data_IF_992717075391
#
_entry.id   IF_992717075391
#
_cell.length_a   1.000
_cell.length_b   1.000
_cell.length_c   1.000
_cell.angle_alpha   90.00
_cell.angle_beta   90.00
_cell.angle_gamma   90.00
#
_symmetry.space_group_name_H-M   'P 1'
#
loop_
_entity.id
_entity.type
_entity.pdbx_description
1 polymer ?
#
# COMPACT_ATOMS: atom_id res chain seq x y z
N UNK A 1 -2.49 -34.35 -80.72
CA UNK A 1 -3.50 -34.32 -79.44
C UNK A 1 -3.03 -32.85 -78.80
N UNK A 2 -3.50 -31.75 -78.69
CA UNK A 2 -3.80 -30.62 -77.99
C UNK A 2 -4.35 -31.16 -77.05
N UNK A 3 -3.45 -31.18 -75.81
CA UNK A 3 -4.68 -31.21 -74.50
C UNK A 3 -5.02 -29.85 -74.06
N UNK A 4 -5.97 -29.79 -73.78
CA UNK A 4 -6.61 -28.32 -73.15
C UNK A 4 -6.15 -28.11 -72.04
N UNK A 5 -5.13 -27.75 -71.16
CA UNK A 5 -4.64 -27.85 -69.73
C UNK A 5 -5.80 -26.74 -69.06
N UNK A 6 -6.77 -27.23 -68.57
CA UNK A 6 -8.13 -26.40 -68.19
C UNK A 6 -7.12 -25.62 -66.71
N UNK A 7 -7.04 -24.99 -66.58
CA UNK A 7 -6.27 -24.00 -65.21
C UNK A 7 -7.20 -23.74 -64.16
N UNK A 8 -8.48 -24.22 -64.12
CA UNK A 8 -9.94 -24.12 -63.76
C UNK A 8 -9.38 -24.49 -61.92
N UNK A 9 -8.44 -25.08 -61.34
CA UNK A 9 -8.29 -25.50 -59.96
C UNK A 9 -7.60 -24.87 -59.40
N UNK A 10 -6.61 -24.07 -60.03
CA UNK A 10 -5.63 -23.11 -59.62
C UNK A 10 -5.54 -22.18 -58.74
N UNK A 11 -6.99 -21.45 -59.11
CA UNK A 11 -7.71 -20.19 -58.48
C UNK A 11 -8.09 -20.32 -57.42
N UNK A 12 -8.53 -21.32 -56.90
CA UNK A 12 -9.42 -21.95 -55.63
C UNK A 12 -8.67 -22.53 -54.27
N UNK A 13 -7.26 -22.59 -54.60
CA UNK A 13 -6.28 -23.05 -53.77
C UNK A 13 -5.76 -21.80 -52.84
N UNK A 14 -5.63 -20.59 -53.87
CA UNK A 14 -5.20 -19.18 -53.66
C UNK A 14 -5.99 -18.70 -52.55
N UNK A 15 -7.16 -19.45 -52.50
CA UNK A 15 -7.77 -17.98 -51.37
C UNK A 15 -7.52 -19.12 -49.96
N UNK A 16 -7.08 -19.94 -49.95
CA UNK A 16 -6.78 -20.57 -48.26
C UNK A 16 -5.76 -20.20 -47.76
N UNK A 17 -4.58 -19.48 -48.33
CA UNK A 17 -3.53 -19.23 -47.93
C UNK A 17 -3.39 -17.85 -47.02
N UNK A 18 -4.61 -17.21 -46.99
CA UNK A 18 -4.67 -15.77 -46.73
C UNK A 18 -5.14 -15.89 -45.29
N UNK A 19 -5.83 -16.67 -44.21
CA UNK A 19 -6.15 -16.68 -43.18
C UNK A 19 -5.30 -17.01 -42.10
N UNK A 20 -3.82 -16.56 -42.13
CA UNK A 20 -3.02 -16.60 -41.32
C UNK A 20 -3.92 -15.31 -40.56
N UNK A 21 -5.19 -15.82 -39.04
CA UNK A 21 -5.48 -15.68 -38.40
C UNK A 21 -4.66 -14.93 -37.21
N UNK A 22 -3.51 -13.50 -37.22
CA UNK A 22 -2.88 -13.63 -36.30
C UNK A 22 -3.95 -13.38 -35.11
N UNK A 23 -3.85 -14.30 -34.41
CA UNK A 23 -4.68 -14.44 -32.75
C UNK A 23 -3.51 -13.53 -32.38
N UNK A 24 -3.38 -12.57 -32.27
CA UNK A 24 -2.17 -11.94 -31.20
C UNK A 24 -2.64 -12.69 -30.18
N UNK A 25 -2.09 -13.43 -29.31
CA UNK A 25 -1.68 -14.02 -27.67
C UNK A 25 -2.43 -12.79 -27.03
N UNK A 26 -3.55 -12.72 -26.38
CA UNK A 26 -4.18 -11.67 -25.36
C UNK A 26 -3.33 -12.04 -24.39
N UNK A 27 -3.19 -11.45 -23.34
CA UNK A 27 -2.36 -11.52 -22.25
C UNK A 27 -1.65 -10.67 -21.41
N UNK A 28 -1.30 -10.43 -19.91
CA UNK A 28 -0.62 -9.48 -19.48
C UNK A 28 1.15 -9.32 -20.05
N UNK A 29 1.30 -8.34 -21.18
CA UNK A 29 2.34 -7.82 -21.79
C UNK A 29 3.43 -7.04 -20.83
N UNK A 30 2.94 -6.79 -19.81
CA UNK A 30 3.78 -5.93 -18.65
C UNK A 30 5.43 -6.61 -18.45
N UNK A 31 6.29 -7.21 -18.53
CA UNK A 31 7.31 -7.47 -17.17
C UNK A 31 7.34 -7.44 -15.78
N UNK A 32 6.38 -6.48 -15.57
CA UNK A 32 6.48 -6.46 -13.91
C UNK A 32 4.89 -6.78 -13.34
N UNK A 33 4.10 -7.31 -14.12
CA UNK A 33 3.04 -7.97 -13.49
C UNK A 33 3.36 -9.64 -13.43
N UNK A 34 2.65 -10.09 -11.96
CA UNK A 34 3.07 -11.33 -11.65
C UNK A 34 2.37 -12.40 -12.91
N UNK A 35 1.75 -11.84 -13.48
CA UNK A 35 0.88 -13.05 -14.18
C UNK A 35 1.16 -12.58 -15.92
N UNK A 36 2.57 -11.90 -15.49
CA UNK A 36 3.01 -11.73 -17.45
C UNK A 36 2.99 -12.37 -18.08
N UNK A 37 2.60 -12.70 -19.06
CA UNK A 37 2.48 -13.52 -20.44
C UNK A 37 3.38 -13.14 -21.40
N UNK A 38 5.09 -13.80 -21.48
CA UNK A 38 5.47 -13.36 -22.70
C UNK A 38 5.33 -14.38 -24.11
N UNK A 39 3.90 -14.64 -24.30
CA UNK A 39 3.32 -15.31 -25.23
C UNK A 39 2.63 -14.11 -25.78
N UNK A 40 2.28 -13.48 -25.35
CA UNK A 40 1.14 -12.58 -25.36
C UNK A 40 1.85 -10.86 -26.02
N UNK A 41 1.24 -10.60 -27.62
CA UNK A 41 1.02 -10.03 -28.54
C UNK A 41 0.29 -8.65 -28.03
N UNK A 42 -0.53 -8.48 -27.40
CA UNK A 42 -1.29 -7.64 -26.86
C UNK A 42 -1.66 -7.43 -25.44
N UNK A 43 -1.81 -6.56 -24.79
CA UNK A 43 -2.18 -6.76 -23.66
C UNK A 43 -3.94 -6.62 -23.50
N UNK A 44 -4.60 -7.82 -22.96
CA UNK A 44 -5.82 -7.76 -22.61
C UNK A 44 -6.78 -7.29 -21.23
N UNK A 45 -5.58 -6.16 -20.79
CA UNK A 45 -6.29 -5.37 -19.33
C UNK A 45 -6.09 -6.20 -18.22
N UNK A 46 -5.84 -7.53 -18.16
CA UNK A 46 -5.99 -8.62 -16.88
C UNK A 46 -4.60 -8.36 -16.34
N UNK A 47 -3.57 -7.47 -16.61
CA UNK A 47 -2.99 -7.28 -15.38
C UNK A 47 -2.45 -7.55 -14.22
N UNK A 48 -2.37 -8.46 -13.27
CA UNK A 48 -1.93 -8.52 -12.24
C UNK A 48 -0.54 -7.96 -11.45
N UNK A 49 -0.61 -7.23 -11.27
CA UNK A 49 0.68 -6.42 -10.66
C UNK A 49 0.82 -7.15 -8.97
N UNK A 50 1.92 -7.54 -8.82
CA UNK A 50 2.23 -8.26 -7.19
C UNK A 50 1.25 -6.83 -6.58
N UNK A 51 0.59 -7.06 -5.64
CA UNK A 51 -0.11 -5.96 -4.96
C UNK A 51 0.83 -4.99 -4.05
N UNK A 52 1.55 -3.63 -4.55
CA UNK A 52 1.73 -3.21 -3.43
C UNK A 52 0.54 -3.08 -2.62
N UNK A 53 0.46 -3.89 -1.78
CA UNK A 53 -0.04 -4.29 -0.42
C UNK A 53 0.42 -2.47 -0.17
N UNK A 54 -0.89 -1.76 -0.21
CA UNK A 54 -0.44 -0.72 1.09
C UNK A 54 -0.55 -1.16 2.52
N UNK A 55 0.36 -1.68 2.39
CA UNK A 55 0.64 -3.08 3.41
C UNK A 55 1.90 -3.67 2.81
N UNK A 56 2.53 -3.31 1.85
CA UNK A 56 3.64 -3.89 1.12
C UNK A 56 5.11 -3.66 2.02
N UNK A 57 5.34 -3.63 3.34
CA UNK A 57 6.44 -3.89 4.30
C UNK A 57 6.83 -5.28 4.21
N UNK A 58 7.37 -5.96 2.89
CA UNK A 58 8.61 -6.81 2.61
C UNK A 58 9.72 -6.15 2.39
N UNK A 59 10.03 -5.04 2.97
CA UNK A 59 10.94 -4.81 3.73
C UNK A 59 10.36 -4.77 5.47
N UNK A 60 10.33 -5.16 5.95
CA UNK A 60 9.53 -5.31 8.07
C UNK A 60 9.98 -4.17 8.62
N UNK A 61 10.22 -2.78 8.02
CA UNK A 61 11.02 -1.91 8.49
C UNK A 61 9.91 -0.52 8.63
N UNK A 62 8.48 -0.21 8.29
CA UNK A 62 7.93 0.74 8.55
C UNK A 62 6.33 0.14 8.71
N UNK A 63 5.29 1.01 9.38
CA UNK A 63 4.80 0.25 10.09
C UNK A 63 3.85 1.51 10.96
N UNK A 64 2.57 1.01 11.20
CA UNK A 64 1.82 1.51 12.84
C UNK A 64 1.40 0.80 13.76
N UNK A 65 1.67 0.78 14.72
CA UNK A 65 0.28 0.06 15.50
C UNK A 65 0.74 0.05 17.14
N UNK A 66 -0.60 -0.36 17.78
CA UNK A 66 -0.58 -0.04 19.33
C UNK A 66 -1.91 -1.07 19.41
N UNK A 67 -2.04 -1.11 20.53
CA UNK A 67 -3.18 -1.94 21.88
C UNK A 67 -4.11 -0.75 22.22
N UNK A 68 -5.38 -0.68 22.02
CA UNK A 68 -6.04 0.23 22.45
C UNK A 68 -7.36 -0.79 23.13
N UNK A 69 -7.52 -0.78 24.81
CA UNK A 69 -8.20 -1.17 25.73
C UNK A 69 -7.71 -3.04 25.89
N UNK A 70 -6.71 -3.32 24.87
CA UNK A 70 -6.33 -4.39 25.34
C UNK A 70 -6.93 -5.39 23.41
N UNK A 71 -7.13 -4.59 22.83
CA UNK A 71 -7.22 -4.66 21.28
C UNK A 71 -6.54 -4.14 20.59
N UNK A 72 -5.54 -4.63 19.47
CA UNK A 72 -5.03 -4.27 18.18
C UNK A 72 -5.84 -3.11 17.80
N UNK A 73 -5.13 -2.59 17.62
CA UNK A 73 -4.93 -1.10 16.04
C UNK A 73 -4.31 -1.74 15.43
N UNK A 74 -5.16 -2.08 13.90
CA UNK A 74 -4.53 -3.11 12.72
C UNK A 74 -4.50 -1.64 12.07
N UNK A 75 -3.65 -0.72 12.22
CA UNK A 75 -3.45 0.61 11.15
C UNK A 75 -3.20 0.39 10.13
N UNK A 76 -3.71 0.48 8.67
CA UNK A 76 -4.00 0.42 7.50
C UNK A 76 -3.21 1.45 6.34
N UNK A 77 -3.31 2.51 7.32
CA UNK A 77 -2.85 3.84 6.93
C UNK A 77 -2.05 4.69 7.87
N UNK A 78 -0.88 5.06 7.90
CA UNK A 78 -0.17 6.12 8.34
C UNK A 78 0.72 6.65 7.57
N UNK A 79 1.34 7.74 8.52
CA UNK A 79 1.78 9.13 7.86
C UNK A 79 2.99 9.74 8.80
N UNK A 80 3.93 10.60 8.81
CA UNK A 80 4.47 11.62 9.37
C UNK A 80 5.06 12.41 8.79
N UNK A 81 4.62 13.71 9.25
CA UNK A 81 4.57 15.28 8.37
C UNK A 81 5.58 15.61 9.11
N UNK A 82 6.71 16.43 8.71
CA UNK A 82 7.26 17.88 9.38
C UNK A 82 6.63 18.51 9.19
N UNK A 83 6.07 19.92 10.22
CA UNK A 83 5.56 20.95 10.14
C UNK A 83 5.89 21.90 11.64
N UNK A 84 6.94 22.74 10.94
CA UNK A 84 7.09 23.89 11.68
C UNK A 84 7.96 23.39 12.79
N UNK A 85 8.51 22.72 13.44
CA UNK A 85 9.53 21.60 14.40
C UNK A 85 8.62 20.81 14.92
N UNK A 86 7.94 20.39 14.43
CA UNK A 86 7.27 19.05 14.59
C UNK A 86 6.61 17.96 13.76
N UNK A 87 6.96 16.70 14.51
CA UNK A 87 6.69 15.64 13.42
C UNK A 87 4.57 15.37 13.59
N UNK A 88 4.01 15.58 12.76
CA UNK A 88 2.66 14.97 12.65
C UNK A 88 2.66 13.94 12.57
N UNK A 89 2.40 12.65 13.38
CA UNK A 89 2.38 10.76 12.80
C UNK A 89 1.21 10.78 13.49
N UNK A 90 0.32 10.16 12.37
CA UNK A 90 -0.55 9.10 12.24
C UNK A 90 -0.67 7.82 11.52
N UNK A 91 -1.55 6.93 12.60
CA UNK A 91 -2.10 5.91 11.93
C UNK A 91 -3.48 5.32 12.16
N UNK A 92 -3.85 4.78 11.25
CA UNK A 92 -5.24 4.53 10.95
C UNK A 92 -6.22 3.44 10.58
N UNK A 93 -6.72 3.01 10.81
CA UNK A 93 -7.71 1.39 10.53
C UNK A 93 -8.76 1.90 9.33
N UNK A 94 -8.36 2.43 8.48
CA UNK A 94 -9.82 2.83 7.21
C UNK A 94 -11.06 1.99 7.12
N UNK A 95 -10.88 0.63 7.65
CA UNK A 95 -11.79 -0.11 8.09
C UNK A 95 -13.13 0.20 8.96
N UNK A 96 -12.36 0.61 9.89
CA UNK A 96 -13.54 0.89 10.89
C UNK A 96 -13.38 2.26 11.45
N UNK A 97 -12.55 3.22 10.85
CA UNK A 97 -12.21 4.53 11.32
C UNK A 97 -11.48 4.99 12.32
N UNK A 98 -10.79 4.15 13.00
CA UNK A 98 -10.06 4.39 14.34
C UNK A 98 -8.43 4.66 14.27
N UNK A 99 -8.18 5.39 14.84
CA UNK A 99 -6.62 6.32 14.93
C UNK A 99 -6.29 6.58 15.84
N UNK A 100 -4.86 6.71 15.68
CA UNK A 100 -4.18 7.79 16.62
C UNK A 100 -3.27 8.57 15.77
N UNK A 101 -3.30 9.92 16.56
CA UNK A 101 -2.74 10.92 16.07
C UNK A 101 -1.59 11.51 17.08
N UNK A 102 0.14 11.59 17.07
CA UNK A 102 0.43 11.76 17.57
C UNK A 102 1.61 13.52 17.33
N UNK A 103 1.89 14.30 17.94
CA UNK A 103 2.67 15.89 17.88
C UNK A 103 4.31 15.45 18.50
N UNK A 104 4.53 15.13 17.65
CA UNK A 104 6.65 14.70 18.46
C UNK A 104 7.37 16.11 18.16
N UNK A 105 7.91 16.73 19.10
CA UNK A 105 9.29 17.69 18.83
C UNK A 105 10.22 17.48 17.87
N UNK A 106 10.25 17.79 17.39
CA UNK A 106 11.95 17.68 16.29
C UNK A 106 13.12 17.26 17.12
N UNK A 107 13.19 18.75 18.40
CA UNK A 107 14.30 18.23 18.87
C UNK A 107 14.33 17.62 20.09
N UNK A 108 13.40 16.85 20.69
CA UNK A 108 13.10 15.72 21.98
C UNK A 108 13.04 14.47 20.82
N UNK A 109 13.92 13.62 21.41
CA UNK A 109 13.63 11.92 21.13
C UNK A 109 12.82 11.50 21.93
N UNK A 110 12.61 11.81 23.48
CA UNK A 110 11.78 11.52 24.11
C UNK A 110 10.65 12.45 25.30
N UNK A 111 9.66 12.08 25.98
CA UNK A 111 8.86 12.80 26.69
C UNK A 111 7.41 12.24 26.98
N UNK A 112 6.65 13.10 27.78
CA UNK A 112 5.23 12.65 27.55
C UNK A 112 4.55 13.32 26.90
N UNK A 113 3.31 12.27 26.28
CA UNK A 113 2.24 13.06 25.85
C UNK A 113 1.44 13.68 26.58
N UNK A 114 0.76 14.84 25.69
CA UNK A 114 -0.45 15.40 26.26
C UNK A 114 -1.79 15.96 25.48
N UNK A 115 -2.31 17.02 25.34
CA UNK A 115 -3.24 17.34 24.85
C UNK A 115 -3.29 17.03 23.01
N UNK A 116 -1.81 17.39 22.63
CA UNK A 116 -1.91 17.19 21.11
C UNK A 116 -2.02 15.72 20.77
N UNK A 117 -1.92 14.94 21.53
CA UNK A 117 -2.50 13.19 20.77
C UNK A 117 -3.54 12.88 20.98
N UNK A 118 -4.02 11.73 20.21
CA UNK A 118 -5.36 11.97 20.37
C UNK A 118 -5.33 10.63 19.89
N UNK A 119 -6.74 9.66 20.37
CA UNK A 119 -6.95 8.97 20.04
C UNK A 119 -8.74 9.08 19.30
N UNK A 120 -8.67 8.77 18.01
CA UNK A 120 -10.33 8.61 17.14
C UNK A 120 -11.00 7.07 16.96
N UNK A 121 -12.03 7.62 17.48
CA UNK A 121 -12.89 5.83 17.51
C UNK A 121 -14.47 6.45 17.06
N UNK A 122 -15.47 6.04 15.56
CA UNK A 122 -16.84 6.14 15.87
C UNK A 122 -16.69 7.47 15.21
N UNK A 123 -16.41 8.26 14.87
CA UNK A 123 -16.17 9.61 14.55
C UNK A 123 -15.97 10.85 15.87
N UNK A 124 -15.95 10.33 17.26
CA UNK A 124 -15.19 10.75 18.21
C UNK A 124 -13.85 10.63 18.41
N UNK A 125 -13.40 11.66 19.23
CA UNK A 125 -11.93 12.05 19.15
C UNK A 125 -11.47 12.42 20.62
N UNK A 126 -10.32 11.58 21.17
CA UNK A 126 -10.26 11.63 22.73
C UNK A 126 -8.96 12.27 22.74
N UNK A 127 -8.51 13.47 23.54
CA UNK A 127 -6.84 13.44 23.46
C UNK A 127 -6.24 12.95 25.00
N UNK A 128 -5.26 13.12 24.48
CA UNK A 128 -4.29 12.28 25.62
C UNK A 128 -4.26 12.66 27.09
N UNK A 129 -4.23 12.61 28.24
CA UNK A 129 -4.56 12.91 29.04
C UNK A 129 -2.89 12.82 30.05
N UNK A 130 -2.22 11.90 29.60
CA UNK A 130 -1.28 11.36 30.27
C UNK A 130 -0.35 10.05 28.86
N UNK A 131 0.91 10.33 29.16
CA UNK A 131 1.85 9.44 28.47
C UNK A 131 2.59 9.55 28.01
N UNK A 132 3.51 8.65 27.18
CA UNK A 132 5.39 8.84 26.96
C UNK A 132 5.41 8.35 25.42
N UNK A 133 6.69 9.17 25.32
CA UNK A 133 7.26 8.57 23.71
C UNK A 133 8.24 8.60 24.03
N UNK A 134 9.24 7.81 22.94
CA UNK A 134 10.38 7.19 22.80
C UNK A 134 10.60 7.65 21.11
N UNK A 135 11.58 8.10 20.44
CA UNK A 135 12.21 8.05 18.84
C UNK A 135 12.95 8.28 18.49
N UNK A 136 13.39 8.32 17.51
CA UNK A 136 14.21 8.33 16.80
C UNK A 136 14.25 8.35 15.14
N UNK A 137 15.23 9.56 14.90
CA UNK A 137 15.28 10.02 13.04
C UNK A 137 16.83 9.60 12.79
N UNK A 138 16.41 8.91 12.00
CA UNK A 138 17.69 8.59 11.29
C UNK A 138 17.83 8.31 9.52
N UNK A 139 18.49 8.69 8.57
CA UNK A 139 18.58 8.22 7.26
C UNK A 139 17.28 8.67 6.65
N UNK A 140 16.52 9.40 7.13
CA UNK A 140 15.10 9.88 6.50
C UNK A 140 13.43 8.66 7.18
N UNK A 141 14.40 8.25 7.95
CA UNK A 141 13.07 7.27 8.68
C UNK A 141 13.03 7.39 10.21
N UNK A 142 11.70 8.02 10.82
CA UNK A 142 11.44 7.98 12.26
C UNK A 142 10.93 7.16 12.70
N UNK A 143 11.56 6.38 14.06
CA UNK A 143 10.99 5.21 14.30
C UNK A 143 10.41 5.41 16.25
N UNK A 144 10.10 4.73 16.71
CA UNK A 144 9.69 4.59 18.11
C UNK A 144 8.86 4.26 19.15
N UNK A 145 8.29 4.53 19.87
CA UNK A 145 7.07 4.09 21.21
C UNK A 145 6.57 4.77 21.50
N UNK A 146 4.99 4.65 22.07
CA UNK A 146 4.41 5.43 22.80
C UNK A 146 3.13 4.66 23.32
N UNK A 147 2.73 5.31 24.55
CA UNK A 147 1.93 4.73 25.00
C UNK A 147 1.29 6.06 26.08
N UNK A 148 -0.23 6.15 25.80
CA UNK A 148 -1.30 7.18 26.68
C UNK A 148 -2.53 7.10 27.07
N UNK A 149 -3.02 7.68 27.87
CA UNK A 149 -4.57 7.65 28.69
C UNK A 149 -5.33 8.62 27.60
N UNK A 150 -6.44 8.40 27.40
CA UNK A 150 -7.57 9.31 27.15
C UNK A 150 -8.51 8.75 28.21
N UNK A 151 -9.59 10.10 28.47
CA UNK A 151 -10.52 9.90 28.94
C UNK A 151 -11.19 8.44 29.20
N UNK A 152 -11.45 7.82 28.05
CA UNK A 152 -12.22 6.54 28.10
C UNK A 152 -11.45 5.24 27.57
N UNK A 153 -10.03 5.80 27.24
CA UNK A 153 -9.37 4.70 26.22
C UNK A 153 -7.99 4.54 26.95
N UNK A 154 -7.09 3.06 27.03
CA UNK A 154 -6.03 2.79 27.17
C UNK A 154 -5.05 2.64 26.16
N UNK A 155 -3.77 3.32 25.54
CA UNK A 155 -3.47 2.67 24.48
C UNK A 155 -2.11 2.38 25.12
N UNK A 156 -1.56 1.13 24.68
CA UNK A 156 -0.63 0.64 25.13
C UNK A 156 0.11 -0.63 23.78
N UNK A 157 1.36 -0.30 23.80
CA UNK A 157 1.92 -1.25 23.21
C UNK A 157 2.09 -0.54 21.39
N UNK A 158 2.45 0.67 21.45
CA UNK A 158 2.51 1.59 20.36
C UNK A 158 3.82 1.75 19.84
N UNK A 159 4.08 1.20 18.72
CA UNK A 159 5.14 1.03 17.65
C UNK A 159 5.15 2.08 16.52
N UNK A 160 5.95 2.81 15.98
CA UNK A 160 5.77 3.28 14.48
C UNK A 160 7.17 3.43 14.24
N UNK A 161 7.13 3.01 12.43
CA UNK A 161 8.22 3.47 11.63
C UNK A 161 7.68 4.13 10.30
N UNK A 162 8.47 5.19 10.05
CA UNK A 162 7.44 5.72 9.52
C UNK A 162 9.08 6.48 8.46
N UNK A 163 9.30 6.66 6.90
CA UNK A 163 9.79 7.53 6.03
C UNK A 163 9.50 9.11 6.29
N UNK A 164 10.14 9.66 6.22
CA UNK A 164 10.01 11.31 6.24
C UNK A 164 9.74 11.69 5.31
#
# INVERSE_FOLDING_TARGET
>A
MKTKLNFLPFLIILSVLTFSTSCKKEGCTDSAATNYNAEADKDDGSCEYPSTNNNNNNNTTEGFSATVDGSPLNANTYSAVEQGGFYGISGSNTTNSNGISLMLSTTSSSGSLGMMSSYAESGNSESANSGSYSYTVSNNVISGTFSFETASHSITNGEFTIEL
#
